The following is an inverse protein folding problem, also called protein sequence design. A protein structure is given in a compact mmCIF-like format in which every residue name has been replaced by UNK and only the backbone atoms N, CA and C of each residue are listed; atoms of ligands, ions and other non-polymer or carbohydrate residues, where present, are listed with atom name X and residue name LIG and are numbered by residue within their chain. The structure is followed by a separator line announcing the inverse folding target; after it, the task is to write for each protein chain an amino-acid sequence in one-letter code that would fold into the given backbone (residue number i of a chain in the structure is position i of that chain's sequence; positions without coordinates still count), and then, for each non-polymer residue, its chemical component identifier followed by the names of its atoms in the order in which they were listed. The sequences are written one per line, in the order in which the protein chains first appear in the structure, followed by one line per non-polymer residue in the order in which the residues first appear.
data_IF_388986652537
#
_entry.id   IF_388986652537
#
_cell.length_a   1.000
_cell.length_b   1.000
_cell.length_c   1.000
_cell.angle_alpha   90.00
_cell.angle_beta   90.00
_cell.angle_gamma   90.00
#
_symmetry.space_group_name_H-M   'P 1'
#
loop_
_entity.id
_entity.type
_entity.pdbx_description
1 polymer ?
#
# COMPACT_ATOMS: atom_id res chain seq x y z
N UNK A 1 -10.00 26.95 21.26
CA UNK A 1 -10.38 25.93 19.43
C UNK A 1 -10.60 26.71 19.06
N UNK A 2 -9.86 27.24 17.55
CA UNK A 2 -10.00 27.81 16.59
C UNK A 2 -11.03 26.96 15.55
N UNK A 3 -12.25 27.93 15.01
CA UNK A 3 -12.78 27.18 14.09
C UNK A 3 -12.22 26.65 13.38
N UNK A 4 -12.16 25.25 12.68
CA UNK A 4 -11.54 24.96 11.45
C UNK A 4 -12.90 25.17 10.22
N UNK A 5 -12.79 26.01 9.17
CA UNK A 5 -13.93 26.38 8.53
C UNK A 5 -14.36 25.04 7.73
N UNK A 6 -15.45 24.30 7.86
CA UNK A 6 -15.92 23.51 7.10
C UNK A 6 -16.31 23.85 5.78
N UNK A 7 -15.84 22.78 4.95
CA UNK A 7 -16.67 22.82 3.47
C UNK A 7 -17.50 21.85 3.36
N UNK A 8 -18.97 22.48 3.16
CA UNK A 8 -20.13 21.31 2.71
C UNK A 8 -20.02 21.18 1.25
N UNK A 9 -20.26 19.73 0.90
CA UNK A 9 -20.79 19.75 -0.27
C UNK A 9 -22.18 20.04 -0.56
N UNK A 10 -22.15 20.15 -2.46
CA UNK A 10 -23.54 20.36 -2.74
C UNK A 10 -23.67 19.17 -4.18
N UNK A 11 -22.18 19.36 -4.69
CA UNK A 11 -22.17 18.44 -6.15
C UNK A 11 -20.81 17.74 -6.05
N UNK A 12 -21.27 16.07 -6.66
CA UNK A 12 -19.92 15.47 -6.11
C UNK A 12 -19.78 14.58 -8.14
N UNK A 13 -18.90 14.82 -8.22
CA UNK A 13 -18.34 14.09 -9.36
C UNK A 13 -17.82 12.38 -9.19
N UNK A 14 -18.23 11.43 -9.75
CA UNK A 14 -17.97 10.14 -9.16
C UNK A 14 -17.47 8.92 -10.57
N UNK A 15 -16.29 9.27 -10.70
CA UNK A 15 -15.77 8.10 -11.92
C UNK A 15 -15.14 7.23 -11.51
N UNK A 16 -15.18 5.93 -10.70
CA UNK A 16 -14.06 4.94 -10.70
C UNK A 16 -13.92 3.89 -11.43
N UNK A 17 -13.09 2.87 -11.24
CA UNK A 17 -13.21 1.80 -11.66
C UNK A 17 -13.22 0.69 -10.94
N UNK A 18 -12.93 0.59 -9.84
CA UNK A 18 -13.18 -0.19 -8.14
C UNK A 18 -14.58 0.28 -8.17
N UNK A 19 -15.55 -0.12 -7.90
CA UNK A 19 -16.71 0.31 -7.36
C UNK A 19 -17.21 -0.76 -6.08
N UNK A 20 -16.06 -0.90 -5.44
CA UNK A 20 -16.64 -1.56 -3.85
C UNK A 20 -16.65 -0.30 -2.85
N UNK A 21 -17.62 -0.44 -2.08
CA UNK A 21 -18.49 0.60 -1.18
C UNK A 21 -19.56 1.98 -2.01
N UNK A 22 -19.16 2.07 -3.60
CA UNK A 22 -19.18 2.98 -4.28
C UNK A 22 -20.83 2.96 -4.06
N UNK A 23 -21.68 2.30 -4.12
CA UNK A 23 -23.45 2.47 -3.71
C UNK A 23 -24.04 2.76 -2.28
N UNK A 24 -22.73 2.69 -1.62
CA UNK A 24 -23.16 3.01 0.06
C UNK A 24 -22.48 4.61 0.18
N UNK A 25 -21.76 4.58 -0.52
CA UNK A 25 -20.70 6.14 -0.69
C UNK A 25 -22.46 7.01 -1.41
N UNK A 26 -23.24 6.67 -2.36
CA UNK A 26 -23.65 7.44 -3.16
C UNK A 26 -25.09 7.57 -2.07
N UNK A 27 -25.58 6.80 -1.81
CA UNK A 27 -27.00 6.22 -1.19
C UNK A 27 -26.50 7.65 -0.12
N UNK A 28 -25.33 8.03 0.73
CA UNK A 28 -24.94 8.97 1.87
C UNK A 28 -25.01 10.07 0.95
N UNK A 29 -24.41 10.45 0.18
CA UNK A 29 -24.90 11.42 -0.11
C UNK A 29 -25.73 12.15 -0.68
N UNK A 30 -26.18 11.33 -1.60
CA UNK A 30 -28.40 11.47 -1.86
C UNK A 30 -29.05 11.91 -0.80
N UNK A 31 -28.74 11.06 0.23
CA UNK A 31 -29.15 11.89 1.52
C UNK A 31 -29.18 12.60 2.33
N UNK A 32 -27.92 13.29 1.96
CA UNK A 32 -27.48 14.72 2.34
C UNK A 32 -28.01 15.67 1.36
N UNK A 33 -28.51 15.59 0.29
CA UNK A 33 -29.31 16.10 -0.78
C UNK A 33 -27.83 16.78 -1.73
N UNK A 34 -26.74 15.74 -1.86
CA UNK A 34 -25.85 15.90 -2.70
C UNK A 34 -26.09 15.64 -4.04
N UNK A 35 -26.19 16.59 -5.05
CA UNK A 35 -25.98 15.92 -6.73
C UNK A 35 -24.83 15.05 -7.26
N UNK A 36 -25.29 14.14 -7.37
CA UNK A 36 -24.34 13.14 -8.48
C UNK A 36 -24.10 13.28 -9.72
N UNK A 37 -23.19 13.35 -10.19
CA UNK A 37 -22.35 13.56 -11.20
C UNK A 37 -21.48 12.51 -11.69
N UNK A 38 -21.56 12.19 -12.45
CA UNK A 38 -21.31 10.79 -12.81
C UNK A 38 -20.86 10.65 -14.66
N UNK A 39 -20.06 9.32 -15.07
CA UNK A 39 -19.89 8.54 -16.45
C UNK A 39 -19.87 7.55 -16.60
N UNK A 40 -20.03 7.10 -17.64
CA UNK A 40 -20.02 5.46 -18.44
C UNK A 40 -19.95 4.78 -17.07
N UNK A 41 -19.42 3.84 -17.16
CA UNK A 41 -20.17 2.56 -16.12
C UNK A 41 -20.54 2.98 -14.81
N UNK A 42 -19.71 4.16 -14.24
CA UNK A 42 -19.83 4.53 -12.81
C UNK A 42 -21.49 5.19 -12.66
N UNK A 43 -22.31 5.66 -13.77
CA UNK A 43 -23.41 6.45 -14.12
C UNK A 43 -24.13 5.34 -14.05
N UNK A 44 -24.17 3.91 -14.43
CA UNK A 44 -24.68 3.10 -15.15
C UNK A 44 -25.36 2.30 -13.70
N UNK A 45 -23.78 1.71 -12.54
CA UNK A 45 -23.96 1.24 -11.46
C UNK A 45 -25.04 1.95 -10.59
N UNK A 46 -24.98 3.49 -10.74
CA UNK A 46 -25.56 4.22 -9.61
C UNK A 46 -27.17 4.63 -10.18
N UNK A 47 -27.32 4.26 -11.26
CA UNK A 47 -28.45 4.06 -11.92
C UNK A 47 -29.28 2.74 -11.16
N UNK A 48 -28.51 1.80 -11.76
CA UNK A 48 -29.02 0.11 -11.19
C UNK A 48 -29.39 0.48 -9.85
N UNK A 49 -28.83 1.19 -8.78
CA UNK A 49 -29.08 1.35 -7.70
C UNK A 49 -30.14 2.16 -7.37
N UNK A 50 -30.71 2.87 -8.58
CA UNK A 50 -32.05 3.63 -8.53
C UNK A 50 -31.76 5.07 -7.97
N UNK A 51 -30.14 5.26 -8.04
CA UNK A 51 -30.03 6.87 -7.68
C UNK A 51 -29.91 8.00 -8.70
N UNK A 52 -30.40 9.01 -8.31
CA UNK A 52 -30.63 10.54 -9.70
C UNK A 52 -28.90 10.65 -10.03
N UNK A 53 -28.80 10.44 -11.13
CA UNK A 53 -27.28 11.03 -11.55
C UNK A 53 -27.61 11.76 -12.84
N UNK A 54 -26.77 13.01 -12.57
CA UNK A 54 -26.35 13.39 -13.86
C UNK A 54 -24.99 13.01 -14.53
N UNK A 55 -25.84 13.27 -16.01
CA UNK A 55 -24.03 12.48 -16.84
C UNK A 55 -23.23 13.32 -16.78
N UNK A 56 -22.09 13.59 -17.61
CA UNK A 56 -21.03 14.29 -17.59
C UNK A 56 -21.13 14.96 -18.98
N UNK A 57 -21.78 14.22 -19.92
CA UNK A 57 -22.21 14.94 -21.19
C UNK A 57 -23.37 15.85 -21.18
N UNK A 58 -24.44 15.39 -19.97
CA UNK A 58 -25.45 16.53 -19.92
C UNK A 58 -24.76 17.72 -19.21
N UNK A 59 -23.89 17.97 -18.41
CA UNK A 59 -22.94 18.54 -18.05
C UNK A 59 -22.25 19.66 -19.08
N UNK A 60 -21.41 18.70 -19.77
CA UNK A 60 -20.71 20.00 -21.45
C UNK A 60 -21.32 20.07 -22.38
N UNK A 61 -22.44 19.38 -22.33
CA UNK A 61 -23.37 19.49 -23.49
C UNK A 61 -22.25 19.06 -24.72
N UNK A 62 -21.52 17.98 -24.19
CA UNK A 62 -20.03 17.75 -25.58
C UNK A 62 -20.64 15.80 -25.64
N UNK A 63 -20.35 15.31 -26.86
CA UNK A 63 -20.67 14.18 -27.10
C UNK A 63 -19.40 13.46 -26.54
N UNK A 64 -19.39 11.64 -25.85
CA UNK A 64 -18.66 11.00 -26.10
C UNK A 64 -17.90 10.65 -27.66
N UNK A 65 -16.62 10.82 -27.36
CA UNK A 65 -15.61 10.75 -28.80
C UNK A 65 -14.55 9.91 -28.38
N UNK A 66 -13.73 9.03 -29.13
CA UNK A 66 -12.92 8.57 -29.26
C UNK A 66 -12.54 7.56 -28.03
N UNK A 67 -13.93 6.71 -27.96
CA UNK A 67 -14.07 5.81 -27.12
C UNK A 67 -14.16 5.95 -25.49
N UNK A 68 -14.24 7.59 -25.38
CA UNK A 68 -14.17 8.27 -24.11
C UNK A 68 -12.93 8.76 -23.62
N UNK A 69 -11.97 9.09 -24.33
CA UNK A 69 -10.53 9.49 -24.03
C UNK A 69 -10.52 10.68 -23.72
N UNK A 70 -11.70 11.65 -24.03
CA UNK A 70 -11.70 12.98 -24.08
C UNK A 70 -12.47 13.63 -23.05
N UNK A 71 -13.23 12.54 -22.64
CA UNK A 71 -14.64 12.84 -21.79
C UNK A 71 -15.45 13.81 -20.49
N UNK A 72 -13.84 13.83 -19.57
CA UNK A 72 -13.77 14.64 -18.62
C UNK A 72 -12.80 15.63 -18.83
N UNK A 73 -12.20 16.21 -19.79
CA UNK A 73 -11.26 16.78 -20.28
C UNK A 73 -11.60 18.17 -20.94
N UNK A 74 -12.83 18.52 -20.08
CA UNK A 74 -13.55 20.02 -20.51
C UNK A 74 -13.46 20.75 -18.96
N UNK A 75 -13.18 21.92 -19.78
CA UNK A 75 -13.49 23.31 -18.89
C UNK A 75 -14.83 23.32 -17.89
N UNK A 76 -15.74 22.52 -18.51
CA UNK A 76 -16.87 22.78 -17.17
C UNK A 76 -16.87 21.82 -16.33
N UNK A 77 -15.87 20.34 -16.42
CA UNK A 77 -15.46 19.59 -15.77
C UNK A 77 -14.29 20.41 -14.53
N UNK A 78 -13.11 20.68 -15.42
CA UNK A 78 -12.22 21.21 -14.42
C UNK A 78 -11.97 22.63 -13.85
N UNK A 79 -12.65 23.61 -14.55
CA UNK A 79 -13.19 24.79 -13.91
C UNK A 79 -14.13 24.73 -12.89
N UNK A 80 -14.93 23.90 -12.57
CA UNK A 80 -15.57 23.18 -11.32
C UNK A 80 -14.80 22.61 -10.21
N UNK A 81 -13.99 22.03 -10.47
CA UNK A 81 -13.29 21.30 -9.63
C UNK A 81 -11.82 22.63 -9.26
N UNK A 82 -11.36 23.38 -10.28
CA UNK A 82 -10.12 24.40 -9.94
C UNK A 82 -10.90 25.79 -9.80
N UNK A 83 -12.46 26.66 -9.65
CA UNK A 83 -12.03 27.82 -9.40
C UNK A 83 -12.38 28.17 -7.47
N UNK A 84 -11.80 29.12 -7.64
CA UNK A 84 -11.16 29.61 -6.43
C UNK A 84 -12.40 29.87 -6.02
N UNK A 85 -13.06 29.39 -4.65
CA UNK A 85 -14.21 30.20 -4.06
C UNK A 85 -14.40 31.53 -3.82
N UNK A 86 -15.21 32.75 -4.21
CA UNK A 86 -15.10 34.21 -4.15
C UNK A 86 -14.07 34.57 -4.33
N UNK A 87 -13.15 34.28 -5.47
CA UNK A 87 -12.08 34.62 -6.45
C UNK A 87 -12.90 34.56 -7.91
N UNK A 88 -12.76 33.43 -8.22
CA UNK A 88 -13.09 33.17 -9.87
C UNK A 88 -14.96 32.96 -9.79
N UNK A 89 -15.44 33.02 -8.99
CA UNK A 89 -17.42 33.06 -9.31
C UNK A 89 -17.85 33.49 -10.03
N UNK A 90 -17.27 35.30 -10.50
CA UNK A 90 -17.75 35.74 -11.59
C UNK A 90 -17.26 35.31 -12.67
N UNK A 91 -16.41 34.44 -12.86
CA UNK A 91 -15.97 34.24 -14.37
C UNK A 91 -16.67 32.59 -14.37
N UNK A 92 -16.46 31.83 -13.54
CA UNK A 92 -17.43 30.58 -13.31
C UNK A 92 -18.85 30.93 -13.93
N UNK A 93 -19.65 32.20 -13.40
CA UNK A 93 -20.92 32.73 -13.52
C UNK A 93 -20.97 32.87 -15.15
N UNK A 94 -20.15 33.35 -15.26
CA UNK A 94 -19.96 33.94 -17.17
C UNK A 94 -20.00 32.93 -18.14
N UNK A 95 -19.54 31.71 -17.72
CA UNK A 95 -19.33 30.72 -18.48
C UNK A 95 -20.03 29.97 -18.01
N UNK A 96 -21.03 29.57 -17.14
CA UNK A 96 -21.93 28.41 -16.51
C UNK A 96 -21.14 27.49 -15.81
N UNK A 97 -20.08 27.34 -15.58
CA UNK A 97 -19.33 26.48 -14.47
C UNK A 97 -20.11 26.63 -13.25
N UNK A 98 -20.65 25.08 -13.55
CA UNK A 98 -21.05 24.94 -11.82
C UNK A 98 -19.53 24.29 -10.62
N UNK A 99 -19.51 24.82 -9.26
CA UNK A 99 -18.71 24.47 -8.56
C UNK A 99 -19.04 22.82 -8.54
N UNK A 100 -18.09 22.16 -8.41
CA UNK A 100 -17.37 20.44 -7.82
C UNK A 100 -17.24 20.64 -6.64
N UNK A 101 -17.92 20.14 -6.11
CA UNK A 101 -17.13 20.07 -4.27
C UNK A 101 -16.38 18.50 -3.80
N UNK A 102 -17.05 17.94 -4.15
CA UNK A 102 -16.42 16.37 -4.10
C UNK A 102 -15.98 15.64 -5.18
N UNK A 103 -14.69 15.22 -5.38
CA UNK A 103 -14.41 14.16 -6.09
C UNK A 103 -14.43 12.64 -5.87
N UNK A 104 -14.97 11.66 -6.80
CA UNK A 104 -14.14 10.47 -5.98
C UNK A 104 -14.06 9.89 -7.27
N UNK A 105 -12.68 9.35 -7.57
CA UNK A 105 -11.67 8.60 -8.33
C UNK A 105 -10.93 8.06 -8.22
N UNK A 106 -10.79 6.64 -8.48
CA UNK A 106 -9.65 5.58 -8.67
C UNK A 106 -9.72 5.11 -9.63
N UNK A 107 -7.99 4.81 -10.10
CA UNK A 107 -7.73 4.50 -11.95
C UNK A 107 -7.82 3.48 -11.87
N UNK A 108 -8.15 3.21 -13.10
CA UNK A 108 -8.01 2.41 -13.86
C UNK A 108 -6.94 1.21 -13.24
N UNK A 109 -6.67 -0.22 -12.86
CA UNK A 109 -5.83 -0.69 -12.26
C UNK A 109 -4.64 -1.48 -13.89
N UNK A 110 -3.98 -0.52 -13.91
CA UNK A 110 -2.91 -0.32 -15.12
C UNK A 110 -1.98 -1.67 -14.71
N UNK A 111 -1.52 -1.85 -13.08
CA UNK A 111 -0.92 -3.18 -13.03
C UNK A 111 -1.18 -4.19 -13.34
N UNK A 112 -3.05 -4.27 -13.18
CA UNK A 112 -3.75 -6.02 -13.33
C UNK A 112 -4.14 -6.29 -14.86
N UNK A 113 -3.80 -4.97 -15.80
CA UNK A 113 -3.57 -5.52 -17.57
C UNK A 113 -2.50 -6.00 -17.45
N UNK A 114 -1.09 -4.97 -17.03
CA UNK A 114 -0.25 -5.29 -17.41
C UNK A 114 1.14 -6.32 -16.91
N UNK A 115 0.56 -6.80 -15.98
CA UNK A 115 0.87 -8.24 -15.20
C UNK A 115 -0.12 -9.89 -15.40
N UNK A 116 -0.76 -9.35 -16.76
CA UNK A 116 -1.00 -10.27 -17.83
C UNK A 116 -0.14 -10.62 -18.43
N UNK A 117 0.57 -12.32 -18.35
CA UNK A 117 1.68 -12.30 -19.91
C UNK A 117 1.72 -12.35 -21.14
N UNK A 118 -0.08 -11.95 -21.57
CA UNK A 118 -0.25 -11.80 -22.92
C UNK A 118 -0.60 -10.48 -23.63
N UNK A 119 -0.48 -9.62 -21.80
CA UNK A 119 -0.66 -7.87 -22.47
C UNK A 119 0.16 -7.37 -23.74
N UNK A 120 -0.68 -7.05 -24.92
CA UNK A 120 0.39 -6.24 -25.92
C UNK A 120 0.56 -4.79 -25.66
N UNK A 121 1.07 -4.19 -26.23
CA UNK A 121 1.50 -2.61 -26.04
C UNK A 121 0.47 -2.12 -26.32
N UNK A 122 -0.20 -2.28 -27.09
CA UNK A 122 -1.31 -1.51 -27.45
C UNK A 122 -2.18 -1.63 -26.42
N UNK A 123 -2.39 -2.91 -26.23
CA UNK A 123 -3.48 -2.92 -24.72
C UNK A 123 -3.18 -2.00 -23.91
N UNK A 124 -2.04 -2.21 -23.19
CA UNK A 124 -1.44 -0.88 -22.02
C UNK A 124 -1.22 0.34 -22.97
N UNK A 125 -1.26 0.42 -23.98
CA UNK A 125 -1.17 1.97 -23.71
C UNK A 125 -2.83 2.76 -24.07
N UNK A 126 -3.61 1.47 -24.47
CA UNK A 126 -5.28 2.07 -24.32
C UNK A 126 -6.01 2.54 -22.68
N UNK A 127 -4.34 0.79 -22.12
CA UNK A 127 -5.23 1.32 -20.75
C UNK A 127 -4.43 2.62 -19.64
N UNK A 128 -3.67 3.20 -20.08
CA UNK A 128 -3.56 4.73 -19.30
C UNK A 128 -4.10 5.64 -19.60
N UNK A 129 -5.05 5.89 -18.21
CA UNK A 129 -6.11 6.78 -18.00
C UNK A 129 -5.50 8.18 -18.06
N UNK A 130 -5.94 9.16 -18.59
CA UNK A 130 -5.79 10.68 -18.98
C UNK A 130 -6.53 11.19 -17.74
N UNK A 131 -7.99 11.05 -18.16
CA UNK A 131 -8.98 11.91 -17.15
C UNK A 131 -8.33 11.69 -15.82
N UNK A 132 -8.77 10.33 -15.61
CA UNK A 132 -8.45 10.08 -14.10
C UNK A 132 -7.55 10.93 -13.39
N UNK A 133 -6.17 10.44 -13.96
CA UNK A 133 -5.37 11.83 -13.24
C UNK A 133 -5.47 13.22 -13.41
N UNK A 134 -5.77 13.27 -13.97
CA UNK A 134 -5.95 15.16 -14.27
C UNK A 134 -7.48 15.64 -13.46
N UNK A 135 -8.16 14.98 -12.83
CA UNK A 135 -9.20 15.29 -12.28
C UNK A 135 -8.60 14.96 -10.62
N UNK A 136 -8.30 14.31 -10.53
CA UNK A 136 -7.60 13.88 -8.99
C UNK A 136 -6.24 15.08 -8.59
N UNK A 137 -5.50 15.41 -9.23
CA UNK A 137 -4.71 16.41 -9.38
C UNK A 137 -5.08 17.38 -9.59
N UNK A 138 -6.31 18.07 -10.18
CA UNK A 138 -7.05 19.48 -10.05
C UNK A 138 -8.23 19.19 -8.72
N UNK A 139 -8.93 18.52 -8.49
CA UNK A 139 -9.52 18.46 -6.88
C UNK A 139 -8.42 18.54 -5.66
N UNK A 140 -6.75 17.71 -5.76
CA UNK A 140 -6.00 17.73 -4.94
C UNK A 140 -5.44 19.11 -4.69
N UNK A 141 -5.50 19.76 -6.14
CA UNK A 141 -4.78 21.19 -5.68
C UNK A 141 -5.47 22.35 -5.08
N UNK A 142 -6.97 22.30 -5.62
CA UNK A 142 -8.01 22.77 -4.83
C UNK A 142 -8.34 22.47 -3.23
N UNK A 143 -7.56 21.58 -3.23
CA UNK A 143 -7.86 20.93 -1.63
C UNK A 143 -8.90 22.18 -0.15
N UNK A 144 -8.35 23.27 -0.62
CA UNK A 144 -9.05 24.43 0.06
C UNK A 144 -10.85 23.90 0.25
N UNK A 145 -11.08 24.17 -1.39
CA UNK A 145 -12.45 24.01 -1.64
C UNK A 145 -13.40 22.67 -1.60
N UNK A 146 -12.21 21.72 -2.21
CA UNK A 146 -12.70 20.49 -2.51
C UNK A 146 -12.13 19.17 -2.11
N UNK A 147 -13.34 18.55 -1.94
CA UNK A 147 -12.77 17.07 -1.22
C UNK A 147 -12.18 15.95 -2.51
N UNK A 148 -11.50 15.41 -2.53
CA UNK A 148 -10.98 14.25 -3.19
C UNK A 148 -10.47 12.94 -2.42
N UNK A 149 -11.53 12.15 -3.43
CA UNK A 149 -11.03 10.86 -2.64
C UNK A 149 -10.65 9.51 -3.90
N UNK A 150 -9.85 9.27 -3.25
CA UNK A 150 -9.37 8.10 -4.07
C UNK A 150 -9.32 6.69 -3.77
N UNK A 151 -9.53 6.49 -3.00
CA UNK A 151 -9.56 4.78 -2.11
C UNK A 151 -10.88 4.65 -1.07
N UNK A 152 -11.32 3.66 -1.44
CA UNK A 152 -12.92 2.79 -0.85
C UNK A 152 -12.63 3.28 0.89
N UNK A 153 -11.19 3.11 1.06
CA UNK A 153 -11.72 3.18 2.92
C UNK A 153 -11.74 4.45 3.67
N UNK A 154 -11.74 5.59 2.67
CA UNK A 154 -11.80 6.93 3.36
C UNK A 154 -13.28 7.01 2.50
N UNK A 155 -13.99 6.59 2.68
CA UNK A 155 -15.68 6.93 2.22
C UNK A 155 -16.73 7.35 3.15
N UNK A 156 -15.96 6.38 4.63
CA UNK A 156 -17.10 6.70 5.84
C UNK A 156 -17.22 7.89 6.51
N UNK A 157 -15.54 8.03 6.89
CA UNK A 157 -14.92 8.91 7.20
C UNK A 157 -15.27 10.67 6.91
N UNK A 158 -15.11 10.45 5.33
CA UNK A 158 -15.90 11.65 4.66
C UNK A 158 -17.13 11.76 5.00
N UNK A 159 -17.97 10.89 4.69
CA UNK A 159 -19.40 10.76 4.82
C UNK A 159 -19.79 10.88 6.26
N UNK A 160 -19.13 10.77 7.00
CA UNK A 160 -19.47 11.14 8.77
C UNK A 160 -19.12 12.78 8.36
N UNK A 161 -18.07 13.18 8.22
CA UNK A 161 -17.79 14.46 8.22
C UNK A 161 -18.66 15.06 7.56
N UNK A 162 -19.31 15.08 6.23
CA UNK A 162 -20.47 15.44 5.38
C UNK A 162 -21.52 15.69 6.21
N UNK A 163 -22.28 14.49 6.82
CA UNK A 163 -23.39 14.43 8.20
C UNK A 163 -23.24 15.30 8.83
N UNK A 164 -21.78 16.35 9.71
CA UNK A 164 -21.87 16.85 10.72
C UNK A 164 -21.37 18.06 9.87
N UNK A 165 -21.82 18.61 8.68
CA UNK A 165 -21.75 19.96 8.49
C UNK A 165 -20.97 20.82 7.25
N UNK A 166 -19.69 19.63 6.96
CA UNK A 166 -18.82 19.77 5.81
C UNK A 166 -17.31 18.90 6.99
N UNK A 167 -16.30 19.14 5.72
CA UNK A 167 -15.34 18.24 6.01
C UNK A 167 -13.97 19.48 6.36
N UNK A 168 -13.30 18.72 7.59
CA UNK A 168 -12.17 20.18 8.28
C UNK A 168 -10.91 20.15 7.16
N UNK A 169 -10.19 21.21 6.96
CA UNK A 169 -9.15 21.57 6.31
C UNK A 169 -7.89 20.24 6.35
N UNK A 170 -8.02 19.95 7.67
CA UNK A 170 -6.79 19.06 7.64
C UNK A 170 -7.17 18.02 6.88
N UNK A 171 -8.58 17.07 7.51
CA UNK A 171 -9.01 16.03 6.39
C UNK A 171 -8.67 16.34 4.43
N UNK A 172 -9.16 17.25 4.24
CA UNK A 172 -9.18 18.00 2.69
C UNK A 172 -7.22 17.94 2.59
N UNK A 173 -6.48 18.14 3.57
CA UNK A 173 -5.25 18.07 3.23
C UNK A 173 -4.53 16.97 2.89
N UNK A 174 -4.95 16.01 4.16
CA UNK A 174 -4.63 14.64 4.13
C UNK A 174 -4.80 13.88 2.57
N UNK A 175 -6.25 14.20 2.19
CA UNK A 175 -6.82 13.81 1.40
C UNK A 175 -6.06 14.10 0.22
N UNK A 176 -5.75 15.39 -0.45
CA UNK A 176 -4.94 16.03 -1.06
C UNK A 176 -3.73 15.15 -1.43
N UNK A 177 -2.77 14.95 -0.02
CA UNK A 177 -1.34 14.41 -0.14
C UNK A 177 -1.60 12.90 -0.73
N UNK A 178 -3.04 12.52 -0.42
CA UNK A 178 -3.16 10.69 -0.84
C UNK A 178 -3.76 10.56 -2.14
N UNK A 179 -4.07 11.90 -2.77
CA UNK A 179 -4.49 11.89 -4.16
C UNK A 179 -2.93 12.15 -4.96
N UNK A 180 -2.08 12.60 -4.89
CA UNK A 180 -1.17 13.39 -5.16
C UNK A 180 0.40 11.81 -5.22
N UNK A 181 -0.01 11.37 -4.22
CA UNK A 181 0.98 10.08 -3.98
C UNK A 181 0.12 8.72 -4.71
N UNK A 182 -0.69 8.99 -5.14
CA UNK A 182 -1.69 7.55 -5.93
C UNK A 182 -1.24 8.04 -7.15
N UNK A 183 -1.33 9.24 -7.65
CA UNK A 183 -0.85 9.40 -9.43
C UNK A 183 0.57 9.53 -9.75
N UNK A 184 1.08 9.55 -8.05
CA UNK A 184 2.88 9.34 -8.54
C UNK A 184 3.30 8.19 -8.63
N UNK A 185 2.63 7.25 -7.58
CA UNK A 185 2.61 5.92 -8.00
C UNK A 185 2.20 5.01 -9.20
N UNK A 186 1.10 5.40 -9.81
CA UNK A 186 0.31 5.81 -11.21
C UNK A 186 1.44 6.29 -12.07
N UNK A 187 1.97 6.91 -12.43
CA UNK A 187 2.51 7.41 -13.37
C UNK A 187 4.29 7.18 -12.94
N UNK A 188 4.40 6.68 -11.87
CA UNK A 188 6.10 5.90 -11.65
C UNK A 188 5.68 4.26 -12.67
N UNK A 189 4.67 3.32 -12.30
CA UNK A 189 4.42 2.33 -12.88
C UNK A 189 4.05 2.09 -14.68
N UNK A 190 3.69 3.30 -14.88
CA UNK A 190 3.34 3.72 -16.81
C UNK A 190 4.94 3.86 -16.61
N UNK A 191 5.86 4.02 -16.10
CA UNK A 191 7.05 4.76 -16.89
C UNK A 191 7.91 3.39 -16.95
N UNK A 192 7.99 2.97 -15.51
CA UNK A 192 8.49 1.89 -15.51
C UNK A 192 8.37 0.66 -17.09
N UNK A 193 6.98 0.46 -17.03
CA UNK A 193 6.62 -0.28 -17.53
C UNK A 193 7.04 -0.59 -19.09
N UNK A 194 6.99 1.21 -19.50
CA UNK A 194 7.19 1.58 -20.72
C UNK A 194 8.41 1.98 -21.31
N UNK A 195 9.67 1.84 -19.92
CA UNK A 195 10.77 1.81 -20.04
C UNK A 195 11.65 0.83 -20.20
N UNK A 196 10.94 -0.12 -19.41
CA UNK A 196 11.04 -1.67 -19.85
C UNK A 196 11.09 -2.07 -21.70
N UNK A 197 10.35 -1.63 -22.06
CA UNK A 197 9.83 -1.76 -23.60
C UNK A 197 10.39 -1.08 -24.59
N UNK A 198 11.36 -0.06 -24.26
CA UNK A 198 11.66 0.96 -25.22
C UNK A 198 13.10 -0.18 -25.89
N UNK A 199 12.47 -0.27 -26.94
CA UNK A 199 14.10 -1.69 -27.57
C UNK A 199 15.05 -0.43 -28.23
N UNK A 200 16.12 -0.14 -27.25
CA UNK A 200 17.42 0.23 -28.29
C UNK A 200 18.17 -0.79 -28.42
N UNK A 201 19.34 -0.70 -29.34
CA UNK A 201 20.06 -2.04 -29.41
C UNK A 201 20.51 -2.72 -28.17
N UNK A 202 20.60 -1.96 -27.09
CA UNK A 202 21.04 -3.05 -25.64
C UNK A 202 19.77 -3.15 -25.32
N UNK A 203 19.70 -3.91 -24.87
CA UNK A 203 18.28 -4.36 -23.78
C UNK A 203 19.24 -4.25 -22.20
N UNK A 204 19.32 -3.24 -21.93
CA UNK A 204 19.43 -2.92 -20.41
C UNK A 204 18.70 -3.19 -19.58
N UNK A 205 19.61 -4.32 -18.27
CA UNK A 205 18.65 -5.15 -17.19
C UNK A 205 18.22 -3.93 -16.36
N UNK A 206 19.00 -2.92 -16.31
CA UNK A 206 17.71 -1.69 -14.95
C UNK A 206 17.47 -0.71 -16.31
N UNK A 207 15.85 -0.17 -15.37
CA UNK A 207 15.58 0.68 -15.91
C UNK A 207 16.40 2.49 -15.86
N UNK A 208 16.30 3.28 -16.55
CA UNK A 208 16.68 4.61 -16.60
C UNK A 208 16.13 5.60 -15.58
N UNK A 209 14.84 5.34 -15.01
CA UNK A 209 14.07 5.70 -14.00
C UNK A 209 13.69 4.86 -12.95
N UNK A 210 14.41 4.88 -11.70
CA UNK A 210 13.72 4.40 -10.79
C UNK A 210 12.54 4.60 -9.82
N UNK A 211 11.65 3.99 -9.66
CA UNK A 211 10.65 3.97 -9.27
C UNK A 211 9.71 3.28 -7.97
N UNK A 212 10.26 3.36 -6.80
CA UNK A 212 9.37 2.73 -5.66
C UNK A 212 8.40 3.21 -4.99
N UNK A 213 7.79 2.26 -5.22
CA UNK A 213 5.94 2.89 -4.52
C UNK A 213 5.80 1.70 -3.72
N UNK A 214 5.42 2.54 -2.56
CA UNK A 214 5.74 1.76 -0.69
C UNK A 214 4.70 2.39 -0.25
N UNK A 215 3.25 2.00 0.66
CA UNK A 215 2.74 2.75 1.39
C UNK A 215 2.89 2.15 2.44
N UNK A 216 3.06 2.79 4.20
CA UNK A 216 3.47 3.27 5.38
C UNK A 216 2.22 1.94 5.63
N UNK A 217 2.93 1.21 6.36
CA UNK A 217 2.11 0.42 7.11
C UNK A 217 1.87 0.35 8.58
N UNK A 218 3.12 1.16 9.18
CA UNK A 218 3.07 1.89 11.05
C UNK A 218 3.69 2.46 10.86
N UNK A 219 3.79 3.15 11.83
CA UNK A 219 4.61 4.26 12.48
C UNK A 219 5.60 3.14 13.60
N UNK A 220 6.71 3.68 13.95
CA UNK A 220 7.97 2.92 15.21
C UNK A 220 8.02 3.40 15.82
N UNK A 221 8.62 2.62 17.08
CA UNK A 221 8.36 3.75 18.21
C UNK A 221 9.87 4.47 18.09
N UNK A 222 10.63 3.89 17.51
CA UNK A 222 11.90 4.72 16.89
C UNK A 222 12.76 3.90 15.93
N UNK A 223 14.04 4.35 15.46
CA UNK A 223 15.18 3.84 14.21
C UNK A 223 15.90 3.29 15.31
N UNK A 224 17.11 2.80 14.96
CA UNK A 224 18.09 1.94 14.97
C UNK A 224 18.45 2.32 17.03
N UNK A 225 18.43 3.76 17.25
CA UNK A 225 18.48 4.66 18.12
C UNK A 225 17.31 5.36 18.79
N UNK A 226 17.21 5.44 20.26
CA UNK A 226 16.12 6.53 21.02
C UNK A 226 15.52 7.82 19.92
N UNK A 227 16.53 8.32 19.75
CA UNK A 227 16.84 9.58 18.92
C UNK A 227 15.88 10.08 17.62
N UNK A 228 15.94 8.68 16.88
CA UNK A 228 16.00 8.26 15.51
C UNK A 228 14.43 7.84 15.36
N UNK A 229 13.37 8.87 14.76
CA UNK A 229 11.95 8.43 14.18
C UNK A 229 11.97 7.42 13.17
N UNK A 230 10.82 6.61 12.74
CA UNK A 230 11.34 5.78 11.98
C UNK A 230 10.21 4.66 11.56
N UNK A 231 9.77 3.94 10.52
CA UNK A 231 8.39 3.50 9.72
C UNK A 231 8.68 2.52 9.43
N UNK A 232 7.79 1.36 9.21
CA UNK A 232 7.48 0.56 8.38
C UNK A 232 6.85 0.93 6.98
N UNK A 233 7.65 0.81 5.57
CA UNK A 233 7.07 0.74 4.44
C UNK A 233 6.54 -0.39 4.53
N UNK A 234 5.29 -0.64 2.82
CA UNK A 234 5.15 -2.30 2.64
C UNK A 234 5.20 -1.90 0.96
N UNK A 235 5.01 -2.83 -0.12
CA UNK A 235 4.62 -2.74 -0.98
C UNK A 235 3.34 -3.32 -1.06
N UNK A 236 2.41 -2.66 -2.38
CA UNK A 236 1.03 -2.97 -2.21
C UNK A 236 0.89 -4.63 -2.67
N UNK A 237 1.90 -4.99 -3.75
CA UNK A 237 1.19 -6.45 -3.64
C UNK A 237 2.89 -7.37 -3.07
N UNK A 238 2.71 -6.96 -1.74
CA UNK A 238 4.26 -7.68 -0.60
C UNK A 238 4.04 -8.73 -1.04
N UNK A 239 5.11 -9.79 -1.60
CA UNK A 239 4.86 -11.21 -1.11
C UNK A 239 4.51 -12.04 0.09
N UNK A 240 4.01 -13.33 0.16
CA UNK A 240 3.69 -13.87 1.49
C UNK A 240 5.34 -14.21 1.99
N UNK A 241 5.32 -14.78 3.21
CA UNK A 241 6.74 -15.67 3.54
C UNK A 241 7.82 -14.13 3.61
N UNK A 242 7.49 -13.11 3.90
CA UNK A 242 7.99 -12.01 4.43
C UNK A 242 7.72 -11.63 6.01
N UNK A 243 9.00 -10.44 6.35
CA UNK A 243 8.75 -9.75 7.99
C UNK A 243 7.76 -8.98 7.81
N UNK A 244 7.89 -8.34 6.34
CA UNK A 244 6.72 -7.14 6.39
C UNK A 244 5.52 -7.74 5.88
N UNK A 245 4.97 -8.90 5.68
CA UNK A 245 3.60 -9.42 5.56
C UNK A 245 3.48 -10.64 6.72
N UNK A 246 4.75 -10.64 7.13
CA UNK A 246 4.08 -11.88 8.48
C UNK A 246 3.29 -11.34 10.19
N UNK A 247 2.73 -12.16 10.05
CA UNK A 247 1.64 -11.97 11.34
C UNK A 247 2.25 -12.01 12.74
N UNK A 248 2.42 -11.30 13.76
CA UNK A 248 2.42 -10.72 14.94
C UNK A 248 0.92 -11.57 15.58
N UNK A 249 1.74 -12.93 16.32
CA UNK A 249 0.92 -13.80 16.83
C UNK A 249 0.64 -13.56 18.49
N UNK A 250 1.69 -13.44 18.72
CA UNK A 250 1.69 -12.56 20.24
C UNK A 250 3.36 -11.87 20.74
N UNK A 251 3.18 -11.04 21.87
CA UNK A 251 4.06 -10.47 22.44
C UNK A 251 3.93 -8.52 22.14
N UNK A 252 5.25 -8.01 22.79
CA UNK A 252 5.21 -6.80 22.14
C UNK A 252 5.16 -6.48 20.91
N UNK A 253 4.99 -4.76 20.54
CA UNK A 253 5.21 -4.35 18.63
C UNK A 253 6.53 -4.52 18.24
N UNK A 254 7.13 -4.43 17.72
CA UNK A 254 8.55 -4.78 16.65
C UNK A 254 8.94 -3.55 16.81
N UNK A 255 10.45 -3.76 17.25
CA UNK A 255 11.14 -1.76 17.11
C UNK A 255 12.04 -2.55 15.90
N UNK A 256 12.30 -1.41 15.26
CA UNK A 256 13.49 -1.16 14.38
C UNK A 256 14.51 -2.47 14.02
N UNK A 257 14.94 -2.21 15.25
CA UNK A 257 16.01 -3.51 14.76
C UNK A 257 15.39 -4.61 15.36
N UNK A 258 14.37 -5.45 15.70
CA UNK A 258 13.38 -6.40 15.31
C UNK A 258 13.02 -6.92 14.39
N UNK A 259 12.57 -5.56 13.42
CA UNK A 259 12.19 -6.13 11.72
C UNK A 259 13.77 -6.79 11.23
N UNK A 260 14.36 -5.04 11.08
CA UNK A 260 15.88 -5.47 10.45
C UNK A 260 16.76 -6.58 10.96
N UNK A 261 16.63 -7.57 11.99
CA UNK A 261 17.62 -8.69 12.52
C UNK A 261 16.45 -10.24 12.58
N UNK A 262 15.00 -9.89 12.02
CA UNK A 262 14.02 -10.63 11.78
C UNK A 262 13.84 -11.12 10.52
N UNK A 263 14.46 -10.18 9.29
CA UNK A 263 14.45 -10.10 8.17
C UNK A 263 16.17 -11.05 7.82
N UNK A 264 17.22 -10.54 8.38
CA UNK A 264 18.38 -11.07 8.13
C UNK A 264 17.99 -12.59 8.88
N UNK A 265 17.45 -13.15 9.87
CA UNK A 265 17.59 -14.48 10.05
C UNK A 265 16.55 -15.01 9.42
N UNK A 266 15.66 -14.54 8.50
CA UNK A 266 14.56 -15.25 8.01
C UNK A 266 14.86 -15.37 6.36
N UNK A 267 15.73 -14.72 6.06
CA UNK A 267 16.39 -15.11 4.49
C UNK A 267 17.74 -15.29 4.42
N UNK A 268 18.10 -15.53 5.87
CA UNK A 268 19.59 -16.83 6.12
C UNK A 268 18.41 -18.42 6.12
N UNK A 269 17.45 -18.56 6.91
CA UNK A 269 17.09 -19.87 7.02
C UNK A 269 15.92 -20.19 5.60
N UNK A 270 16.01 -19.94 5.20
CA UNK A 270 14.99 -19.76 3.69
C UNK A 270 16.35 -20.29 2.53
N UNK A 271 17.59 -20.46 2.79
CA UNK A 271 18.34 -21.42 2.02
C UNK A 271 18.59 -22.15 2.49
N UNK A 272 18.11 -23.25 3.33
CA UNK A 272 17.48 -24.52 3.86
C UNK A 272 16.95 -24.77 3.26
N UNK A 273 16.26 -24.76 2.24
CA UNK A 273 14.90 -25.48 1.90
C UNK A 273 14.22 -26.98 2.27
N UNK A 274 15.16 -27.88 2.24
CA UNK A 274 14.95 -29.36 2.35
C UNK A 274 15.28 -29.72 3.67
N UNK A 275 15.70 -29.26 4.71
CA UNK A 275 16.30 -29.99 5.60
C UNK A 275 15.69 -29.07 6.81
N UNK A 276 14.74 -29.61 8.06
CA UNK A 276 14.82 -28.92 9.06
C UNK A 276 16.24 -28.26 9.32
N UNK A 277 15.71 -26.34 9.78
CA UNK A 277 16.78 -25.39 10.00
C UNK A 277 16.42 -24.15 11.17
N UNK A 278 17.18 -23.78 11.45
CA UNK A 278 17.49 -22.90 12.58
C UNK A 278 18.54 -21.68 12.56
N UNK A 279 18.18 -20.58 12.60
CA UNK A 279 19.07 -19.67 12.33
C UNK A 279 18.98 -18.67 13.58
N UNK A 280 19.87 -18.18 14.44
CA UNK A 280 19.64 -17.37 15.22
C UNK A 280 20.67 -16.24 15.16
N UNK A 281 20.26 -14.69 15.00
CA UNK A 281 21.01 -13.93 14.56
C UNK A 281 20.57 -12.56 15.62
N UNK A 282 22.12 -11.62 15.60
CA UNK A 282 21.37 -10.46 17.02
C UNK A 282 22.32 -9.50 16.08
N UNK A 283 21.76 -8.82 15.93
CA UNK A 283 22.18 -7.57 15.21
C UNK A 283 23.18 -7.40 14.10
N UNK A 284 22.34 -8.05 12.93
CA UNK A 284 22.29 -8.81 11.94
C UNK A 284 23.37 -9.77 11.72
N UNK A 285 24.30 -9.91 12.41
CA UNK A 285 25.08 -10.83 12.82
C UNK A 285 24.45 -12.77 12.76
N UNK A 286 24.73 -13.85 11.93
CA UNK A 286 24.52 -14.73 12.74
C UNK A 286 24.88 -15.47 14.38
N UNK A 287 24.86 -15.89 14.89
CA UNK A 287 25.23 -16.48 16.39
C UNK A 287 25.06 -17.77 16.24
N UNK A 288 24.36 -18.40 15.51
CA UNK A 288 24.39 -20.02 15.46
C UNK A 288 23.05 -20.32 14.06
N UNK A 289 23.47 -21.12 13.25
CA UNK A 289 23.11 -21.74 12.20
C UNK A 289 23.20 -23.45 12.15
N UNK A 290 21.81 -23.96 11.93
CA UNK A 290 22.55 -25.44 12.15
C UNK A 290 20.66 -25.86 11.28
N UNK A 291 21.42 -27.17 10.86
CA UNK A 291 20.53 -27.94 10.40
C UNK A 291 20.18 -29.19 11.29
N UNK A 292 18.85 -29.95 11.05
CA UNK A 292 19.11 -31.07 12.10
C UNK A 292 18.15 -32.04 11.59
N UNK A 293 17.14 -33.63 11.68
CA UNK A 293 16.10 -34.25 11.29
C UNK A 293 15.06 -33.11 11.71
N UNK A 294 14.88 -32.77 12.58
CA UNK A 294 14.04 -31.89 13.36
C UNK A 294 14.01 -30.41 13.66
N UNK A 295 13.15 -29.70 13.72
CA UNK A 295 13.30 -28.32 14.23
C UNK A 295 13.76 -28.12 15.70
N UNK A 296 13.67 -28.99 16.28
CA UNK A 296 14.13 -29.01 17.59
C UNK A 296 15.68 -29.59 17.53
N UNK A 297 16.22 -30.16 16.84
CA UNK A 297 17.61 -30.32 16.52
C UNK A 297 18.38 -29.49 16.30
N UNK A 298 17.71 -28.89 15.28
CA UNK A 298 18.49 -27.81 14.52
C UNK A 298 18.43 -26.60 15.59
N UNK A 299 17.31 -26.12 16.35
CA UNK A 299 17.34 -25.34 17.63
C UNK A 299 18.76 -25.77 18.50
N UNK A 300 18.80 -26.76 19.17
CA UNK A 300 19.93 -27.24 20.07
C UNK A 300 20.73 -27.22 19.38
N UNK A 301 21.31 -27.79 18.38
CA UNK A 301 22.67 -27.20 17.41
C UNK A 301 22.89 -25.61 17.12
N UNK A 302 22.11 -24.61 16.65
CA UNK A 302 22.36 -23.48 16.54
C UNK A 302 22.78 -22.38 17.64
N UNK A 303 21.98 -23.23 18.92
CA UNK A 303 22.39 -22.79 20.12
C UNK A 303 23.18 -22.80 20.55
N UNK A 304 23.85 -24.19 20.81
CA UNK A 304 25.28 -24.48 20.95
C UNK A 304 26.30 -23.76 20.09
N UNK A 305 26.25 -23.46 19.20
CA UNK A 305 27.31 -22.83 18.46
C UNK A 305 27.52 -21.23 19.56
N UNK A 306 26.83 -20.29 19.87
CA UNK A 306 27.41 -19.50 21.20
C UNK A 306 25.94 -18.68 22.16
N UNK A 307 26.19 -19.86 22.74
CA UNK A 307 24.79 -19.57 23.76
C UNK A 307 24.79 -18.35 24.06
N UNK A 308 25.95 -17.64 24.49
CA UNK A 308 26.30 -16.10 24.99
C UNK A 308 25.70 -14.71 24.09
N UNK A 309 25.61 -14.95 23.25
CA UNK A 309 25.42 -14.27 22.31
C UNK A 309 23.71 -14.21 21.68
N UNK A 310 23.44 -15.75 21.42
CA UNK A 310 22.27 -16.01 21.14
C UNK A 310 21.19 -15.68 22.53
N UNK A 311 21.52 -15.30 24.02
CA UNK A 311 20.38 -14.55 24.93
C UNK A 311 20.60 -13.10 23.95
N UNK A 312 18.66 -12.97 24.43
CA UNK A 312 18.49 -11.60 23.48
C UNK A 312 18.19 -11.84 21.55
N UNK A 313 18.67 -13.06 21.04
CA UNK A 313 18.72 -12.92 19.74
C UNK A 313 16.94 -13.39 19.03
N UNK A 314 17.21 -13.13 17.97
CA UNK A 314 15.88 -13.60 17.35
C UNK A 314 16.32 -14.70 16.42
N UNK A 315 15.27 -16.03 17.04
CA UNK A 315 15.18 -17.10 15.88
C UNK A 315 14.16 -17.13 14.77
N UNK A 316 14.80 -17.85 13.89
CA UNK A 316 14.05 -17.99 12.77
C UNK A 316 14.45 -19.81 12.53
N UNK A 317 13.03 -20.12 11.71
CA UNK A 317 12.85 -21.58 11.30
C UNK A 317 12.67 -21.81 10.16
N UNK A 318 12.46 -22.58 8.83
CA UNK A 318 12.44 -22.94 7.87
C UNK A 318 11.00 -23.66 7.69
N UNK A 319 10.79 -24.17 9.43
CA UNK A 319 9.55 -25.31 9.23
C UNK A 319 8.63 -24.70 10.35
N UNK A 320 7.36 -25.52 10.62
CA UNK A 320 6.31 -25.55 11.80
C UNK A 320 6.92 -25.12 13.06
N UNK A 321 6.93 -24.36 13.58
CA UNK A 321 7.00 -24.52 15.41
C UNK A 321 6.53 -25.37 16.09
N UNK A 322 6.76 -26.60 17.07
CA UNK A 322 5.86 -27.17 17.69
C UNK A 322 5.73 -26.13 19.05
N UNK A 323 5.36 -27.06 19.88
CA UNK A 323 4.98 -27.19 21.44
C UNK A 323 6.46 -27.43 22.28
N UNK A 324 6.87 -28.47 22.13
CA UNK A 324 8.23 -28.92 22.54
C UNK A 324 9.42 -27.71 22.59
N UNK A 325 9.46 -27.87 21.21
CA UNK A 325 10.77 -26.78 20.53
C UNK A 325 10.80 -25.41 21.62
N UNK A 326 9.01 -24.53 21.34
CA UNK A 326 9.10 -23.81 21.69
C UNK A 326 9.33 -23.72 23.06
N UNK A 327 8.83 -24.70 24.48
CA UNK A 327 8.87 -24.66 25.50
C UNK A 327 10.36 -24.17 26.22
N UNK A 328 11.11 -25.13 25.43
CA UNK A 328 12.51 -25.16 25.46
C UNK A 328 13.60 -24.16 25.46
N UNK A 329 12.55 -23.47 24.03
CA UNK A 329 13.39 -21.86 23.80
C UNK A 329 12.88 -20.74 24.99
N UNK A 330 11.79 -21.37 25.65
CA UNK A 330 11.39 -19.84 26.59
C UNK A 330 11.50 -20.42 28.05
N UNK A 331 12.40 -21.80 28.20
CA UNK A 331 13.34 -22.42 29.42
C UNK A 331 14.49 -21.81 29.08
N UNK A 332 15.13 -22.03 28.08
CA UNK A 332 16.29 -21.86 28.40
C UNK A 332 17.23 -20.54 28.62
N UNK A 333 16.51 -19.25 27.43
CA UNK A 333 17.12 -18.29 26.72
C UNK A 333 15.62 -17.13 26.91
N UNK A 334 16.48 -16.03 26.77
CA UNK A 334 15.58 -14.45 26.46
C UNK A 334 15.92 -14.52 25.21
N UNK A 335 14.84 -14.04 24.39
CA UNK A 335 14.27 -14.17 23.18
C UNK A 335 14.00 -12.68 22.56
N UNK A 336 13.99 -12.01 21.71
CA UNK A 336 13.35 -11.01 21.34
C UNK A 336 12.49 -11.59 20.31
N UNK A 337 12.33 -12.31 19.26
CA UNK A 337 11.32 -12.77 18.69
C UNK A 337 11.56 -13.68 18.04
N UNK A 338 10.84 -14.81 17.78
CA UNK A 338 10.65 -16.20 17.16
C UNK A 338 9.75 -16.07 15.95
N UNK A 339 10.33 -16.57 15.06
CA UNK A 339 9.56 -16.65 13.68
C UNK A 339 9.92 -18.15 13.10
N UNK A 340 8.40 -18.52 12.51
CA UNK A 340 8.50 -19.84 11.48
C UNK A 340 7.14 -19.74 10.62
N UNK A 341 7.13 -20.07 9.44
CA UNK A 341 6.29 -20.05 8.62
C UNK A 341 4.85 -20.55 9.25
N UNK A 342 4.79 -21.64 10.16
CA UNK A 342 4.04 -21.93 11.05
C UNK A 342 3.70 -22.26 12.16
N UNK A 343 3.02 -21.96 13.33
CA UNK A 343 2.86 -22.51 14.71
C UNK A 343 1.89 -23.16 15.46
N UNK A 344 2.21 -24.16 16.10
CA UNK A 344 0.88 -24.85 16.61
C UNK A 344 0.14 -24.37 17.79
N UNK A 345 -1.17 -24.29 18.14
CA UNK A 345 -1.78 -23.79 19.09
C UNK A 345 -1.11 -23.51 20.59
N UNK A 346 -0.39 -25.15 20.97
CA UNK A 346 0.08 -24.88 21.74
C UNK A 346 1.74 -24.17 22.03
N UNK A 347 2.01 -24.33 20.99
CA UNK A 347 3.42 -23.12 21.44
C UNK A 347 2.97 -21.63 21.46
N UNK A 348 1.49 -21.41 20.60
CA UNK A 348 1.13 -19.78 20.63
C UNK A 348 0.77 -19.95 21.92
N UNK A 349 0.21 -20.70 22.95
CA UNK A 349 -0.04 -20.81 24.33
C UNK A 349 0.85 -20.74 25.11
N UNK A 350 2.20 -21.34 24.80
CA UNK A 350 3.73 -21.11 25.34
C UNK A 350 3.81 -19.30 25.36
N UNK A 351 4.05 -19.07 24.63
CA UNK A 351 4.49 -17.44 23.99
C UNK A 351 3.45 -16.66 24.66
N UNK A 352 1.72 -17.02 24.43
CA UNK A 352 0.80 -15.65 25.42
C UNK A 352 1.55 -15.89 26.88
N UNK A 353 1.80 -16.41 27.17
CA UNK A 353 2.20 -16.58 28.62
C UNK A 353 3.61 -15.34 28.77
N UNK A 354 4.46 -14.71 27.82
CA UNK A 354 5.97 -14.17 27.55
C UNK A 354 5.54 -12.97 26.98
N UNK A 355 4.91 -11.85 27.71
CA UNK A 355 4.43 -10.80 26.90
C UNK A 355 5.35 -9.61 26.20
N UNK A 356 6.68 -9.99 26.21
CA UNK A 356 7.64 -9.47 26.28
C UNK A 356 8.45 -9.77 24.80
N UNK A 357 8.09 -11.67 24.18
CA UNK A 357 8.84 -12.33 23.54
C UNK A 357 7.86 -12.33 22.55
N UNK A 358 8.19 -11.78 20.71
CA UNK A 358 7.14 -11.98 19.86
C UNK A 358 7.39 -13.08 18.85
N UNK A 359 5.87 -12.84 18.79
CA UNK A 359 6.28 -14.71 18.01
C UNK A 359 5.31 -14.05 16.62
N UNK A 360 6.39 -14.60 15.41
CA UNK A 360 5.48 -14.22 13.65
C UNK A 360 5.53 -15.64 13.06
N UNK A 361 4.07 -15.15 12.41
CA UNK A 361 4.39 -16.32 11.70
C UNK A 361 4.17 -15.51 10.16
N UNK A 362 4.74 -16.45 9.62
CA UNK A 362 5.17 -15.87 8.16
C UNK A 362 4.39 -16.28 7.03
N UNK A 363 3.93 -17.49 7.18
CA UNK A 363 3.09 -18.12 6.29
C UNK A 363 4.31 -18.64 5.99
N UNK A 364 3.60 -19.88 4.60
CA UNK A 364 4.68 -20.77 3.75
C UNK A 364 5.27 -19.62 2.77
N UNK A 365 6.35 -19.53 1.89
CA UNK A 365 7.07 -19.23 0.96
C UNK A 365 7.56 -20.21 -0.06
N UNK A 366 7.05 -19.05 -1.26
CA UNK A 366 7.57 -20.46 -2.58
C UNK A 366 8.74 -20.65 -2.67
N UNK A 367 9.35 -21.96 -3.04
CA UNK A 367 10.31 -22.38 -3.56
C UNK A 367 11.69 -21.52 -4.14
N UNK A 368 10.58 -20.78 -4.88
CA UNK A 368 11.67 -20.34 -6.15
C UNK A 368 10.72 -18.52 -5.76
N UNK A 369 11.55 -17.49 -5.30
CA UNK A 369 11.32 -16.29 -5.34
C UNK A 369 11.29 -15.74 -6.51
N UNK A 370 9.82 -15.05 -7.06
CA UNK A 370 10.09 -15.10 -8.66
C UNK A 370 11.57 -13.67 -8.53
N UNK A 371 11.75 -13.16 -9.78
CA UNK A 371 12.92 -12.09 -9.89
C UNK A 371 12.73 -10.80 -8.79
N UNK A 372 13.77 -11.20 -8.02
CA UNK A 372 13.73 -9.92 -7.33
C UNK A 372 15.07 -9.15 -7.32
N UNK A 373 14.98 -7.70 -7.27
CA UNK A 373 15.93 -6.35 -6.99
C UNK A 373 16.39 -6.28 -5.19
N UNK A 374 17.54 -6.46 -5.34
CA UNK A 374 18.06 -6.03 -4.13
C UNK A 374 18.36 -4.64 -4.43
N UNK A 375 18.22 -3.73 -2.96
CA UNK A 375 18.17 -2.60 -2.71
C UNK A 375 19.02 -2.11 -1.99
N UNK A 376 20.90 -1.34 -1.97
CA UNK A 376 21.04 -0.65 -0.98
C UNK A 376 21.83 1.04 -1.27
N UNK A 377 21.17 1.44 -0.28
CA UNK A 377 21.32 2.99 0.18
C UNK A 377 22.61 2.99 0.43
N UNK A 378 23.20 3.78 -0.43
CA UNK A 378 24.64 4.70 0.05
C UNK A 378 24.21 6.06 0.11
N UNK A 379 25.22 6.57 0.70
CA UNK A 379 25.46 8.30 0.83
C UNK A 379 24.84 8.74 -0.54
N UNK A 380 23.67 9.90 -0.20
CA UNK A 380 23.39 10.13 -1.89
C UNK A 380 22.75 9.73 -3.37
N UNK A 381 23.02 8.20 -3.09
CA UNK A 381 22.61 7.33 -4.05
C UNK A 381 22.08 5.99 -3.91
N UNK A 382 21.51 5.64 -4.69
CA UNK A 382 20.80 3.59 -4.34
C UNK A 382 21.52 2.85 -5.11
N UNK A 383 22.19 1.49 -4.97
CA UNK A 383 22.77 0.37 -5.80
C UNK A 383 21.25 -0.12 -5.92
N UNK A 384 21.16 -1.26 -7.11
CA UNK A 384 20.22 -1.78 -7.40
C UNK A 384 21.14 -2.78 -7.98
N UNK A 385 20.68 -4.47 -7.80
CA UNK A 385 21.03 -5.79 -8.20
C UNK A 385 20.13 -6.56 -8.32
N UNK A 386 20.33 -7.67 -8.71
CA UNK A 386 19.52 -9.17 -8.95
C UNK A 386 20.21 -9.74 -7.32
N UNK A 387 19.01 -10.16 -6.57
CA UNK A 387 19.18 -11.13 -5.42
C UNK A 387 20.30 -12.23 -5.73
N UNK A 388 21.06 -12.40 -4.76
CA UNK A 388 21.62 -13.64 -4.68
C UNK A 388 20.82 -14.73 -4.51
N UNK A 389 20.77 -15.46 -5.40
CA UNK A 389 20.01 -16.98 -5.81
C UNK A 389 21.05 -18.10 -6.08
N UNK A 390 22.42 -17.58 -6.00
CA UNK A 390 23.44 -19.53 -5.84
C UNK A 390 23.34 -19.70 -4.71
N UNK A 391 22.13 -20.76 -4.46
CA UNK A 391 22.40 -21.43 -3.44
C UNK A 391 22.80 -22.90 -3.30
#
# INVERSE_FOLDING_TARGET
MFDTPLAPARRALLSVSDKSGLSDLARGLDALGISLISTGGTAQALRDAHLPVTEVSALTGFPEIMDGRVKTLHPLVHGGLLGRRGTDDAVMAEHGIAAIDLLVVNLYPFDTVTARPDCSLEEAIENIDIGGPAMLRAAAKNHEHVIVLCDPTDYAEVLDALAHGGTPLELRRRLAAKAYAHTATYDGRVASWLGARSKGETSEPFPPSLHLAYERKRILRYGENPHQAAALYVERNASRGTIATAQVLAGKELSYNNLADADAALECVKAFQRTPACVIVKHANPCGVALGTSVREAYEHAYACDPVSAFGGIIAFNHRLDEETAAQILERQFVEVVIAPAVDDAALAAFAKKPNVRLLATGEWPEQSGQSVDYKRIAGGMLAQDADRDT
#
